data_IF_230371812626
#
_entry.id   IF_230371812626
#
_cell.length_a   1.000
_cell.length_b   1.000
_cell.length_c   1.000
_cell.angle_alpha   90.00
_cell.angle_beta   90.00
_cell.angle_gamma   90.00
#
_symmetry.space_group_name_H-M   'P 1'
#
loop_
_entity.id
_entity.type
_entity.pdbx_description
1 polymer ?
#
# COMPACT_ATOMS: atom_id res chain seq x y z
N UNK A 1 -42.39 27.41 -11.17
CA UNK A 1 -40.82 26.82 -11.30
C UNK A 1 -39.95 27.42 -10.75
N UNK A 2 -39.44 29.10 -11.18
CA UNK A 2 -38.10 29.55 -10.85
C UNK A 2 -37.71 29.74 -9.36
N UNK A 3 -38.35 29.55 -8.17
CA UNK A 3 -37.94 29.82 -6.80
C UNK A 3 -37.50 28.28 -6.31
N UNK A 4 -38.18 27.28 -6.93
CA UNK A 4 -37.87 25.66 -6.63
C UNK A 4 -36.85 25.17 -7.16
N UNK A 5 -36.49 25.34 -8.33
CA UNK A 5 -34.84 24.83 -9.11
C UNK A 5 -34.24 25.99 -8.23
N UNK A 6 -34.12 27.27 -8.42
CA UNK A 6 -32.98 27.58 -7.92
C UNK A 6 -32.82 26.89 -5.84
N UNK A 7 -34.03 26.21 -5.20
CA UNK A 7 -33.90 25.67 -4.09
C UNK A 7 -33.10 24.28 -4.03
N UNK A 8 -33.39 23.93 -5.24
CA UNK A 8 -32.92 22.15 -5.47
C UNK A 8 -31.43 22.49 -5.60
N UNK A 9 -30.88 23.54 -6.81
CA UNK A 9 -30.00 24.13 -7.00
C UNK A 9 -28.76 24.48 -5.70
N UNK A 10 -29.00 24.92 -4.49
CA UNK A 10 -28.60 25.43 -3.47
C UNK A 10 -28.44 24.15 -2.70
N UNK A 11 -29.52 23.06 -2.40
CA UNK A 11 -29.03 21.56 -2.13
C UNK A 11 -28.38 21.08 -2.58
N UNK A 12 -28.26 20.52 -3.54
CA UNK A 12 -27.51 19.82 -4.33
C UNK A 12 -26.15 20.39 -4.48
N UNK A 13 -25.55 21.82 -4.76
CA UNK A 13 -24.14 22.65 -4.22
C UNK A 13 -24.01 22.46 -2.90
N UNK A 14 -24.70 22.34 -1.79
CA UNK A 14 -24.37 22.19 -0.27
C UNK A 14 -24.24 20.71 -0.33
N UNK A 15 -25.03 19.96 -0.52
CA UNK A 15 -24.75 18.41 -0.48
C UNK A 15 -23.08 18.49 -1.27
N UNK A 16 -22.64 18.98 -1.97
CA UNK A 16 -21.72 18.05 -2.75
C UNK A 16 -20.44 19.12 -2.09
N UNK A 17 -20.85 20.37 -1.98
CA UNK A 17 -19.54 20.67 -0.68
C UNK A 17 -19.87 20.07 0.53
N UNK A 18 -20.59 19.92 0.96
CA UNK A 18 -20.34 19.03 2.11
C UNK A 18 -19.78 17.70 2.29
N UNK A 19 -19.93 16.68 0.97
CA UNK A 19 -19.47 15.85 0.26
C UNK A 19 -17.76 15.91 0.33
N UNK A 20 -17.63 17.39 -0.16
CA UNK A 20 -16.34 17.80 -0.74
C UNK A 20 -15.23 17.62 0.99
N UNK A 21 -16.05 18.66 1.68
CA UNK A 21 -15.44 19.04 3.10
C UNK A 21 -15.33 17.58 3.75
N UNK A 22 -16.15 16.76 3.89
CA UNK A 22 -16.21 15.63 4.00
C UNK A 22 -14.40 14.51 3.85
N UNK A 23 -14.52 14.45 2.56
CA UNK A 23 -13.61 13.88 2.15
C UNK A 23 -11.84 14.97 2.04
N UNK A 24 -11.95 15.99 2.09
CA UNK A 24 -10.61 16.59 2.68
C UNK A 24 -10.57 16.09 3.77
N UNK A 25 -11.72 16.51 5.02
CA UNK A 25 -11.24 15.67 6.24
C UNK A 25 -10.59 14.81 6.73
N UNK A 26 -11.42 13.35 5.43
CA UNK A 26 -10.92 12.29 5.70
C UNK A 26 -9.36 12.00 5.15
N UNK A 27 -9.15 13.03 3.92
CA UNK A 27 -7.59 13.06 3.50
C UNK A 27 -6.69 13.43 4.25
N UNK A 28 -7.16 14.89 4.98
CA UNK A 28 -6.07 15.33 6.00
C UNK A 28 -6.31 14.57 7.48
N UNK A 29 -6.91 13.87 7.50
CA UNK A 29 -6.73 12.73 9.00
C UNK A 29 -5.89 11.29 8.69
N UNK A 30 -5.70 11.00 7.35
CA UNK A 30 -4.77 9.99 6.98
C UNK A 30 -3.39 10.84 5.91
N UNK A 31 -3.72 11.77 6.01
CA UNK A 31 -2.27 12.44 5.77
C UNK A 31 -1.28 12.84 6.44
N UNK A 32 -2.05 13.08 8.05
CA UNK A 32 -1.25 13.13 9.50
C UNK A 32 -0.82 12.16 10.30
N UNK A 33 -1.17 10.43 9.16
CA UNK A 33 -0.91 9.25 10.21
C UNK A 33 -0.07 8.70 8.92
N UNK A 34 0.31 9.00 7.87
CA UNK A 34 1.02 8.13 7.03
C UNK A 34 2.68 8.86 7.43
N UNK A 35 3.43 8.01 7.56
CA UNK A 35 4.73 8.18 7.60
C UNK A 35 5.75 8.46 6.17
N UNK A 36 6.62 9.64 5.98
CA UNK A 36 7.03 9.73 4.98
C UNK A 36 8.54 8.90 4.26
N UNK A 37 9.17 8.47 3.76
CA UNK A 37 10.01 7.78 2.94
C UNK A 37 10.68 8.31 2.22
N UNK A 38 11.66 9.33 2.90
CA UNK A 38 12.48 10.75 2.11
C UNK A 38 12.91 10.38 1.20
N UNK A 39 13.04 11.18 -0.41
CA UNK A 39 14.38 10.69 -1.11
C UNK A 39 14.30 9.08 -1.91
N UNK A 40 13.24 8.60 -1.68
CA UNK A 40 12.94 7.25 -2.01
C UNK A 40 13.24 7.12 -3.46
N UNK A 41 13.27 8.20 -4.61
CA UNK A 41 14.11 8.19 -5.52
C UNK A 41 15.07 8.63 -6.06
N UNK A 42 15.49 9.64 -4.93
CA UNK A 42 16.14 10.64 -5.22
C UNK A 42 18.22 9.98 -5.55
N UNK A 43 18.50 10.83 -6.64
CA UNK A 43 19.28 10.44 -7.59
C UNK A 43 19.13 9.44 -8.37
N UNK A 44 18.21 9.23 -8.91
CA UNK A 44 18.20 7.61 -9.80
C UNK A 44 18.12 8.07 -10.98
N UNK A 45 18.61 8.70 -12.21
CA UNK A 45 19.04 8.50 -13.40
C UNK A 45 18.30 7.60 -14.36
N UNK A 46 19.10 6.69 -14.29
CA UNK A 46 19.19 5.60 -15.64
C UNK A 46 18.10 4.47 -15.32
N UNK A 47 16.91 4.96 -14.58
CA UNK A 47 15.55 4.41 -14.71
C UNK A 47 15.15 3.35 -15.72
N UNK A 48 14.47 2.07 -15.45
CA UNK A 48 13.95 1.36 -16.85
C UNK A 48 12.72 2.53 -17.50
N UNK A 49 12.25 2.12 -18.41
CA UNK A 49 11.09 2.67 -18.76
C UNK A 49 9.80 2.72 -17.99
N UNK A 50 8.63 3.68 -18.22
CA UNK A 50 7.80 3.58 -17.54
C UNK A 50 6.75 2.12 -18.06
N UNK A 51 6.17 1.33 -17.46
CA UNK A 51 4.82 0.57 -17.93
C UNK A 51 3.49 1.65 -17.68
N UNK A 52 2.40 1.32 -18.75
CA UNK A 52 1.51 1.98 -18.70
C UNK A 52 0.80 1.55 -17.21
N UNK A 53 1.03 1.14 -16.67
CA UNK A 53 0.66 0.26 -15.31
C UNK A 53 0.53 1.04 -13.92
N UNK A 54 1.02 0.88 -12.98
CA UNK A 54 1.71 1.10 -11.61
C UNK A 54 2.48 -0.30 -10.69
N UNK A 55 3.14 0.15 -11.08
CA UNK A 55 4.41 -0.93 -9.72
C UNK A 55 4.77 -0.42 -8.89
N UNK A 56 4.40 -0.90 -7.71
CA UNK A 56 4.71 -0.29 -6.44
C UNK A 56 5.78 -1.29 -5.28
N UNK A 57 6.94 -0.70 -4.81
CA UNK A 57 7.55 -1.82 -3.70
C UNK A 57 6.84 -1.37 -2.92
N UNK A 58 6.68 -2.71 -2.24
CA UNK A 58 6.51 -3.34 -0.68
C UNK A 58 7.50 -3.86 0.05
N UNK A 59 7.98 -2.57 1.34
CA UNK A 59 9.02 -3.23 2.26
C UNK A 59 8.10 -4.13 3.24
N UNK A 60 8.03 -5.51 3.44
CA UNK A 60 7.53 -6.08 4.74
C UNK A 60 8.51 -5.79 6.02
N UNK A 61 8.28 -4.85 7.16
CA UNK A 61 9.06 -4.65 8.31
C UNK A 61 8.87 -5.43 9.63
N UNK A 62 9.30 -5.79 10.29
CA UNK A 62 9.16 -6.36 11.79
C UNK A 62 9.41 -4.77 13.10
N UNK A 63 8.93 -4.83 13.66
CA UNK A 63 9.32 -3.45 14.45
C UNK A 63 10.86 -4.47 15.52
N UNK A 64 11.52 -2.98 15.66
CA UNK A 64 12.52 -3.44 16.98
C UNK A 64 11.96 -3.72 18.42
N UNK A 65 10.59 -3.34 18.62
CA UNK A 65 10.03 -3.50 19.92
C UNK A 65 8.12 -3.03 19.44
N UNK A 66 7.84 -2.30 20.80
CA UNK A 66 6.72 -2.20 21.45
C UNK A 66 6.18 -0.92 20.47
N UNK A 67 6.19 -0.74 19.50
CA UNK A 67 5.83 0.69 18.78
C UNK A 67 5.73 0.40 17.42
N UNK A 68 4.97 1.16 16.66
CA UNK A 68 5.13 1.13 14.83
C UNK A 68 6.56 2.19 14.64
N UNK A 69 7.47 1.42 13.92
CA UNK A 69 9.08 1.86 13.31
C UNK A 69 8.84 1.73 11.47
N UNK A 70 8.18 3.32 10.93
CA UNK A 70 8.75 2.78 9.55
C UNK A 70 8.83 4.36 9.30
N UNK A 71 9.73 5.09 9.12
CA UNK A 71 10.27 5.57 7.91
C UNK A 71 11.18 4.72 6.71
N UNK A 72 11.22 3.45 7.17
CA UNK A 72 11.87 2.80 6.26
C UNK A 72 13.80 2.30 7.17
N UNK A 73 13.09 2.43 8.62
CA UNK A 73 14.39 1.22 8.76
C UNK A 73 16.20 2.37 9.22
N UNK A 74 16.31 2.29 10.47
CA UNK A 74 16.81 2.04 10.65
C UNK A 74 16.89 2.04 12.91
N UNK A 75 17.50 0.96 13.52
CA UNK A 75 17.10 0.21 14.51
C UNK A 75 17.28 -0.90 14.84
N UNK A 76 16.48 -1.57 15.78
CA UNK A 76 16.29 -3.21 16.02
C UNK A 76 15.41 -3.69 15.28
N UNK A 77 15.00 -2.86 13.87
CA UNK A 77 13.85 -3.52 12.64
C UNK A 77 14.56 -4.73 12.10
N UNK A 78 13.62 -5.62 11.14
CA UNK A 78 13.84 -6.51 9.97
C UNK A 78 13.30 -5.59 8.93
N UNK A 79 13.78 -6.05 7.28
CA UNK A 79 13.34 -6.70 6.55
C UNK A 79 12.79 -7.81 6.26
N UNK A 80 11.56 -8.35 6.57
CA UNK A 80 10.94 -9.40 6.72
C UNK A 80 10.72 -9.82 4.84
N UNK A 81 10.22 -8.86 4.26
CA UNK A 81 9.38 -9.22 2.66
C UNK A 81 10.08 -8.18 2.00
N UNK A 82 10.72 -8.36 0.81
CA UNK A 82 10.45 -7.50 0.25
C UNK A 82 9.61 -8.06 -1.53
N UNK A 83 8.53 -6.92 -2.11
CA UNK A 83 7.50 -7.11 -2.76
C UNK A 83 7.37 -6.52 -3.53
N UNK A 84 6.97 -6.40 -5.01
CA UNK A 84 6.57 -5.55 -6.36
C UNK A 84 5.21 -5.95 -6.25
N UNK A 85 4.28 -5.13 -6.07
CA UNK A 85 2.57 -5.31 -6.48
C UNK A 85 2.31 -4.40 -7.51
N UNK A 86 2.45 -5.30 -8.68
CA UNK A 86 2.08 -4.61 -10.64
C UNK A 86 0.62 -4.12 -10.35
N UNK A 87 -0.02 -3.39 -10.85
CA UNK A 87 -1.40 -2.81 -11.01
C UNK A 87 -1.35 -2.42 -12.48
N UNK A 88 -2.49 -3.08 -13.49
CA UNK A 88 -2.49 -3.20 -15.03
C UNK A 88 -3.33 -1.34 -14.73
N UNK A 89 -3.28 -1.28 -16.12
CA UNK A 89 -4.32 0.51 -16.25
C UNK A 89 -5.87 0.42 -15.97
N UNK A 90 -6.47 -0.37 -15.58
CA UNK A 90 -7.91 -0.89 -15.72
C UNK A 90 -7.86 -1.01 -13.97
N UNK A 91 -7.17 -1.09 -13.22
CA UNK A 91 -7.08 -1.84 -12.11
C UNK A 91 -8.62 -2.54 -11.43
N UNK A 92 -8.38 -3.68 -12.86
CA UNK A 92 -9.02 -4.74 -12.47
C UNK A 92 -8.23 -6.45 -12.05
N UNK A 93 -7.08 -6.07 -11.81
CA UNK A 93 -6.08 -7.47 -11.47
C UNK A 93 -5.09 -6.27 -10.46
N UNK A 94 -4.41 -7.52 -9.64
CA UNK A 94 -3.46 -7.02 -9.46
C UNK A 94 -2.09 -8.39 -8.86
N UNK A 95 -1.11 -8.46 -9.32
CA UNK A 95 0.44 -9.08 -9.10
C UNK A 95 1.21 -8.93 -8.45
N UNK A 96 1.34 -9.80 -7.37
CA UNK A 96 1.98 -9.59 -5.72
C UNK A 96 3.13 -10.80 -6.19
N UNK A 97 4.62 -10.36 -6.59
CA UNK A 97 5.85 -11.06 -6.59
C UNK A 97 6.77 -10.85 -5.21
N UNK A 98 7.04 -11.94 -4.98
CA UNK A 98 8.16 -12.04 -3.45
C UNK A 98 9.74 -11.78 -4.36
N UNK A 99 10.54 -10.61 -3.95
CA UNK A 99 12.31 -11.32 -4.21
C UNK A 99 12.12 -12.46 -3.65
N UNK A 100 13.13 -12.78 -4.39
CA UNK A 100 13.72 -14.57 -3.52
C UNK A 100 14.89 -13.48 -2.75
N UNK A 101 15.09 -14.34 -1.96
CA UNK A 101 16.27 -14.39 -0.97
C UNK A 101 17.72 -14.40 -1.57
N UNK A 102 17.73 -15.33 -3.01
CA UNK A 102 18.72 -15.23 -3.54
C UNK A 102 19.06 -13.67 -4.42
N UNK A 103 17.93 -12.95 -4.48
CA UNK A 103 18.85 -11.57 -4.70
C UNK A 103 19.48 -10.57 -4.58
N UNK A 104 19.94 -11.03 -3.33
CA UNK A 104 20.85 -9.73 -1.98
C UNK A 104 20.20 -8.79 -1.64
N UNK A 105 19.38 -8.49 -2.22
CA UNK A 105 17.95 -7.00 -1.98
C UNK A 105 17.78 -6.68 -0.62
N UNK A 106 17.51 -8.12 0.25
CA UNK A 106 16.87 -7.35 1.07
C UNK A 106 17.84 -6.96 2.22
N UNK A 107 18.79 -7.15 2.69
CA UNK A 107 20.07 -6.84 3.46
C UNK A 107 20.66 -5.54 3.55
N UNK A 108 20.38 -4.62 1.49
CA UNK A 108 20.28 -3.67 1.17
C UNK A 108 19.74 -2.67 1.39
N UNK A 109 18.32 -3.01 0.96
CA UNK A 109 16.93 -2.69 1.61
C UNK A 109 17.18 -2.00 3.16
N UNK A 110 17.69 -2.93 3.87
CA UNK A 110 17.37 -2.94 5.27
C UNK A 110 18.88 -2.02 5.89
N UNK A 111 19.44 -1.56 5.28
CA UNK A 111 20.74 -1.00 5.47
C UNK A 111 21.39 0.74 4.68
N UNK A 112 20.64 0.35 2.93
CA UNK A 112 21.53 1.29 2.10
C UNK A 112 20.56 2.61 2.18
N UNK A 113 20.79 3.77 1.57
CA UNK A 113 20.25 5.13 1.72
C UNK A 113 18.57 4.69 0.78
N UNK A 114 17.46 5.12 0.86
CA UNK A 114 16.16 4.93 -0.05
C UNK A 114 16.27 4.47 -1.08
N UNK A 115 16.73 5.53 -2.01
CA UNK A 115 17.23 4.97 -3.63
C UNK A 115 18.61 3.91 -4.11
N UNK A 116 18.44 4.06 -3.08
CA UNK A 116 20.04 2.40 -3.27
C UNK A 116 19.28 1.38 -3.25
N UNK A 117 18.02 1.28 -1.96
CA UNK A 117 17.14 0.02 -2.32
C UNK A 117 15.93 -0.10 -3.36
N UNK A 118 16.16 1.08 -4.02
CA UNK A 118 14.54 1.33 -5.37
C UNK A 118 15.99 1.32 -6.21
N UNK A 119 16.70 1.34 -6.83
CA UNK A 119 17.65 1.86 -7.62
C UNK A 119 18.24 -0.25 -7.93
N UNK A 120 18.33 -0.48 -6.58
CA UNK A 120 19.17 -1.94 -6.69
C UNK A 120 17.55 -3.17 -7.40
N UNK A 121 16.37 -2.89 -7.09
CA UNK A 121 15.50 -3.64 -7.24
C UNK A 121 14.39 -3.45 -8.88
N UNK A 122 14.96 -1.88 -9.07
CA UNK A 122 14.93 -1.95 -10.67
C UNK A 122 15.86 -2.47 -11.59
N UNK A 123 17.24 -2.15 -11.14
CA UNK A 123 18.18 -2.75 -11.88
C UNK A 123 17.98 -4.33 -11.67
N UNK A 124 17.35 -5.23 -10.85
CA UNK A 124 17.76 -6.66 -11.23
C UNK A 124 16.18 -6.78 -11.54
N UNK A 125 15.43 -6.45 -11.58
CA UNK A 125 13.84 -6.61 -11.99
C UNK A 125 13.47 -6.51 -13.75
N UNK A 126 14.45 -5.37 -13.93
CA UNK A 126 14.04 -4.45 -15.11
C UNK A 126 12.49 -3.85 -15.29
N UNK A 127 11.83 -3.40 -13.79
CA UNK A 127 10.97 -2.94 -13.82
C UNK A 127 11.35 -1.46 -13.31
N UNK A 128 10.78 -0.56 -13.96
CA UNK A 128 10.79 0.71 -13.13
C UNK A 128 9.38 1.01 -11.91
N UNK A 129 9.82 1.30 -10.64
CA UNK A 129 9.19 1.56 -9.68
C UNK A 129 8.45 2.65 -9.27
N UNK A 130 7.19 2.89 -9.74
CA UNK A 130 6.55 3.79 -9.34
C UNK A 130 6.49 4.56 -8.18
N UNK A 131 6.04 4.18 -6.73
CA UNK A 131 6.23 4.26 -5.37
C UNK A 131 6.36 2.99 -4.58
N UNK A 132 6.75 3.56 -3.42
CA UNK A 132 7.24 2.50 -2.09
C UNK A 132 6.34 3.07 -1.16
N UNK A 133 6.25 1.30 -0.81
CA UNK A 133 4.78 1.49 0.70
C UNK A 133 6.57 0.94 1.44
N UNK A 134 6.69 1.16 3.05
CA UNK A 134 6.91 0.56 4.11
C UNK A 134 5.84 -0.28 4.93
N UNK A 135 5.81 -1.13 5.18
CA UNK A 135 4.71 -1.57 6.67
C UNK A 135 5.30 -2.28 7.39
N UNK A 136 4.63 -2.20 8.51
CA UNK A 136 5.18 -3.23 9.77
C UNK A 136 4.16 -4.50 9.37
N UNK A 137 4.57 -5.76 10.14
CA UNK A 137 3.84 -6.88 10.02
C UNK A 137 2.58 -7.12 10.82
N UNK A 138 3.17 -6.50 12.29
CA UNK A 138 2.42 -6.23 13.71
C UNK A 138 0.84 -5.19 12.81
N UNK A 139 0.99 -4.54 11.75
CA UNK A 139 -0.32 -4.08 11.52
C UNK A 139 -1.25 -4.97 10.19
N UNK A 140 -0.74 -5.59 9.96
CA UNK A 140 -1.37 -6.52 8.81
C UNK A 140 -2.16 -7.70 10.05
N UNK A 141 -1.04 -7.97 10.95
CA UNK A 141 -2.04 -8.97 12.27
C UNK A 141 -3.36 -8.19 12.91
N UNK A 142 -2.85 -6.99 13.07
CA UNK A 142 -4.23 -6.24 13.62
C UNK A 142 -5.32 -6.38 12.48
N UNK A 143 -4.82 -6.01 11.67
CA UNK A 143 -6.14 -6.15 10.06
C UNK A 143 -6.85 -7.33 10.08
N UNK A 144 -5.71 -9.15 10.41
CA UNK A 144 -6.12 -10.07 10.16
C UNK A 144 -7.33 -10.38 11.13
N UNK A 145 -6.68 -9.87 12.31
CA UNK A 145 -7.51 -9.72 13.88
C UNK A 145 -8.92 -8.83 14.06
N UNK A 146 -8.78 -7.72 13.45
CA UNK A 146 -9.71 -7.09 13.04
C UNK A 146 -11.19 -7.81 12.04
N UNK A 147 -10.74 -8.36 10.99
CA UNK A 147 -11.37 -9.05 10.11
C UNK A 147 -11.65 -10.50 10.75
N UNK A 148 -11.38 -11.08 11.98
CA UNK A 148 -11.49 -12.54 12.12
C UNK A 148 -10.86 -13.02 11.65
N UNK A 149 -9.59 -13.47 10.81
CA UNK A 149 -8.61 -13.51 10.00
C UNK A 149 -7.98 -14.69 10.57
N UNK A 150 -8.03 -15.84 11.14
CA UNK A 150 -6.03 -16.28 11.85
C UNK A 150 -4.71 -16.17 11.30
N UNK A 151 -4.54 -15.40 12.21
CA UNK A 151 -2.63 -15.10 11.80
C UNK A 151 -1.81 -16.59 11.69
N UNK A 152 -2.30 -17.13 10.89
CA UNK A 152 -1.31 -18.35 10.76
C UNK A 152 0.06 -17.97 10.12
N UNK A 153 1.00 -16.64 10.33
CA UNK A 153 1.98 -16.29 10.07
C UNK A 153 2.87 -15.99 11.65
N UNK A 154 3.95 -16.89 11.29
CA UNK A 154 5.42 -16.50 11.91
C UNK A 154 6.85 -15.81 11.33
N UNK A 155 6.86 -14.36 12.09
CA UNK A 155 7.91 -13.80 11.65
C UNK A 155 9.04 -14.60 11.38
N UNK A 156 9.89 -14.46 10.83
CA UNK A 156 10.47 -14.75 9.37
C UNK A 156 9.84 -16.19 8.66
N UNK A 157 8.85 -15.97 8.37
CA UNK A 157 8.32 -17.67 7.26
C UNK A 157 8.27 -17.08 6.37
N UNK A 158 8.39 -17.96 5.48
CA UNK A 158 9.07 -17.33 4.01
C UNK A 158 7.79 -17.38 3.21
N UNK A 159 8.27 -16.73 1.92
CA UNK A 159 7.12 -15.93 0.92
C UNK A 159 5.62 -17.29 0.84
N UNK A 160 5.90 -18.17 0.89
CA UNK A 160 4.38 -19.09 0.58
C UNK A 160 3.40 -18.57 1.97
N UNK A 161 3.71 -18.86 3.03
CA UNK A 161 3.80 -18.31 4.33
C UNK A 161 2.82 -17.23 3.85
N UNK A 162 3.83 -15.86 3.61
CA UNK A 162 3.68 -14.80 3.30
C UNK A 162 2.42 -14.43 2.34
N UNK A 163 2.37 -14.73 1.34
CA UNK A 163 1.25 -15.43 0.03
C UNK A 163 -0.25 -15.30 0.87
N UNK A 164 -0.08 -16.35 1.08
CA UNK A 164 -1.57 -17.16 2.19
C UNK A 164 -1.79 -16.15 2.75
N UNK A 165 -1.31 -16.06 3.75
CA UNK A 165 -1.69 -14.59 4.94
C UNK A 165 -2.36 -13.56 4.22
N UNK A 166 -1.35 -12.80 3.06
CA UNK A 166 -1.92 -11.58 2.61
C UNK A 166 -3.30 -12.03 1.87
N UNK A 167 -3.62 -12.96 1.07
CA UNK A 167 -4.29 -13.43 0.65
C UNK A 167 -5.67 -14.09 1.39
N UNK A 168 -5.08 -14.81 1.98
CA UNK A 168 -6.41 -14.14 3.41
C UNK A 168 -7.03 -13.16 4.09
N UNK A 169 -5.83 -12.44 4.37
CA UNK A 169 -6.48 -10.72 5.02
C UNK A 169 -7.18 -10.10 3.80
N UNK A 170 -6.90 -10.40 2.46
CA UNK A 170 -7.07 -9.26 1.62
C UNK A 170 -8.62 -10.11 0.96
N UNK A 171 -8.69 -11.28 0.99
CA UNK A 171 -10.14 -12.29 1.06
C UNK A 171 -10.70 -11.92 2.07
N UNK A 172 -10.36 -11.74 3.48
CA UNK A 172 -11.56 -11.06 4.39
C UNK A 172 -11.84 -9.22 4.42
N UNK A 173 -11.37 -8.56 4.17
CA UNK A 173 -11.43 -7.38 4.06
C UNK A 173 -12.14 -7.12 2.67
N UNK A 174 -11.92 -7.67 1.39
CA UNK A 174 -12.39 -7.34 0.33
C UNK A 174 -13.68 -8.08 0.22
N UNK A 175 -13.96 -9.26 1.05
CA UNK A 175 -15.15 -9.58 0.85
C UNK A 175 -16.14 -9.07 1.55
N UNK A 176 -15.75 -8.80 3.17
CA UNK A 176 -16.72 -8.01 4.22
C UNK A 176 -16.90 -7.05 3.76
N UNK A 177 -16.32 -5.87 3.15
CA UNK A 177 -16.94 -3.89 3.26
C UNK A 177 -16.71 -3.30 2.13
N UNK A 178 -16.06 -3.92 0.87
CA UNK A 178 -16.10 -3.35 -0.13
C UNK A 178 -17.31 -2.77 -1.07
N UNK A 179 -18.58 -3.93 -0.11
CA UNK A 179 -19.96 -3.04 -0.87
C UNK A 179 -20.97 -3.64 0.44
N UNK A 180 -20.67 -3.37 1.28
CA UNK A 180 -21.74 -3.57 3.03
C UNK A 180 -21.68 -2.43 4.09
N UNK A 181 -20.35 -1.97 4.33
CA UNK A 181 -20.55 -1.31 5.23
C UNK A 181 -18.99 -0.55 5.02
N UNK A 182 -19.17 0.52 4.07
CA UNK A 182 -17.92 0.97 3.46
C UNK A 182 -17.05 2.12 4.67
N UNK A 183 -17.75 2.46 5.95
CA UNK A 183 -16.95 3.00 6.95
C UNK A 183 -16.09 2.60 7.67
N UNK A 184 -16.39 1.14 7.70
CA UNK A 184 -15.66 -0.18 7.96
C UNK A 184 -14.32 -0.16 7.64
N UNK A 185 -14.37 -0.32 6.43
CA UNK A 185 -13.30 -0.37 5.42
C UNK A 185 -11.97 1.46 5.50
N UNK A 186 -13.05 2.44 5.86
CA UNK A 186 -11.86 3.74 6.30
C UNK A 186 -11.40 3.64 7.56
N UNK A 187 -12.20 3.11 8.41
CA UNK A 187 -11.93 2.50 9.75
C UNK A 187 -10.50 1.64 9.76
N UNK A 188 -10.53 0.74 9.47
CA UNK A 188 -9.42 -0.34 8.87
C UNK A 188 -8.08 0.72 8.53
N UNK A 189 -8.09 1.11 7.07
CA UNK A 189 -7.66 1.55 6.91
C UNK A 189 -6.56 2.80 7.52
N UNK A 190 -7.46 3.47 8.43
CA UNK A 190 -7.46 4.52 9.51
C UNK A 190 -6.22 3.73 10.29
N UNK A 191 -6.54 2.51 10.87
CA UNK A 191 -5.87 1.70 11.57
C UNK A 191 -4.49 1.52 11.34
N UNK A 192 -4.42 0.93 9.44
CA UNK A 192 -3.36 0.80 9.01
C UNK A 192 -2.34 1.63 8.62
N UNK A 193 -2.74 3.12 8.53
CA UNK A 193 -2.22 3.97 8.52
C UNK A 193 -0.81 3.96 9.48
N UNK A 194 -1.25 3.65 11.06
CA UNK A 194 -0.05 3.68 11.97
C UNK A 194 0.82 2.38 11.61
N UNK A 195 2.25 2.78 11.41
CA UNK A 195 2.88 1.52 10.83
C UNK A 195 2.72 1.34 9.24
N UNK A 196 2.47 2.42 8.57
CA UNK A 196 2.64 2.43 7.26
C UNK A 196 3.12 3.94 6.66
N UNK A 197 4.06 3.61 6.27
CA UNK A 197 5.22 4.85 5.16
C UNK A 197 5.42 4.72 3.74
N UNK A 198 4.93 5.74 3.23
CA UNK A 198 4.97 5.75 1.73
C UNK A 198 6.20 6.61 0.99
N UNK A 199 6.12 6.87 0.07
CA UNK A 199 7.38 7.57 -1.23
C UNK A 199 7.29 9.00 -0.32
N UNK A 200 7.69 10.21 -0.20
CA UNK A 200 7.76 11.33 -0.71
C UNK A 200 7.04 12.17 -1.51
N UNK A 201 7.13 11.41 -3.21
CA UNK A 201 6.59 12.29 -4.06
C UNK A 201 4.90 11.53 -4.02
N UNK A 202 4.58 10.55 -3.10
CA UNK A 202 3.28 9.98 -3.26
C UNK A 202 2.15 10.87 -2.95
N UNK A 203 1.62 11.83 -3.60
CA UNK A 203 0.29 12.57 -3.13
C UNK A 203 -0.80 12.04 -2.25
N UNK A 204 -1.72 12.47 -1.24
CA UNK A 204 -2.69 11.40 -0.60
C UNK A 204 -3.63 11.32 -1.51
N UNK A 205 -3.62 12.43 -2.77
CA UNK A 205 -5.03 12.34 -3.53
C UNK A 205 -4.54 11.62 -4.60
N UNK A 206 -3.40 10.94 -5.10
CA UNK A 206 -3.13 9.95 -6.03
C UNK A 206 -3.63 8.43 -5.18
N UNK A 207 -2.75 8.55 -4.05
CA UNK A 207 -3.66 7.00 -3.06
C UNK A 207 -5.06 7.15 -2.91
N UNK A 208 -5.43 7.88 -2.44
CA UNK A 208 -7.16 8.37 -2.64
C UNK A 208 -7.71 7.68 -3.94
N UNK A 209 -6.65 8.08 -5.19
CA UNK A 209 -6.98 7.54 -6.72
C UNK A 209 -6.88 6.17 -6.69
N UNK A 210 -5.90 5.83 -6.19
CA UNK A 210 -5.48 4.24 -6.40
C UNK A 210 -6.91 3.13 -5.80
N UNK A 211 -6.95 3.56 -4.35
CA UNK A 211 -7.73 2.73 -3.60
C UNK A 211 -9.63 2.98 -4.46
N UNK A 212 -9.78 4.22 -5.58
CA UNK A 212 -10.97 4.39 -6.29
C UNK A 212 -10.30 3.46 -7.88
N UNK A 213 -9.40 3.46 -7.82
CA UNK A 213 -9.14 2.36 -9.11
C UNK A 213 -9.57 0.87 -8.93
N UNK A 214 -8.64 0.51 -7.91
CA UNK A 214 -8.93 -0.34 -7.50
C UNK A 214 -10.48 -1.20 -6.65
N UNK A 215 -11.63 -0.06 -6.60
CA UNK A 215 -12.76 -0.66 -5.85
C UNK A 215 -13.48 -1.76 -6.91
N UNK A 216 -12.95 -2.17 -8.32
CA UNK A 216 -13.74 -3.35 -8.17
C UNK A 216 -12.77 -4.49 -8.53
N UNK A 217 -11.79 -4.19 -8.06
CA UNK A 217 -10.65 -5.68 -7.81
C UNK A 217 -11.06 -6.50 -6.99
N UNK A 218 -11.06 -8.14 -6.97
CA UNK A 218 -11.22 -8.92 -5.93
C UNK A 218 -10.19 -9.88 -6.27
N UNK A 219 -10.72 -10.79 -4.60
CA UNK A 219 -8.68 -11.82 -4.36
C UNK A 219 -8.93 -12.96 -5.52
N UNK A 220 -10.02 -13.16 -6.15
CA UNK A 220 -9.42 -13.96 -7.19
C UNK A 220 -8.92 -13.04 -8.47
N UNK A 221 -8.36 -11.93 -8.72
CA UNK A 221 -7.66 -11.30 -9.83
C UNK A 221 -6.23 -10.97 -8.96
N UNK A 222 -6.41 -11.44 -7.80
CA UNK A 222 -4.81 -11.35 -6.53
C UNK A 222 -3.72 -12.63 -6.86
N UNK A 223 -2.97 -12.59 -8.07
CA UNK A 223 -2.06 -13.43 -8.20
C UNK A 223 -0.99 -13.39 -7.43
N UNK A 224 -0.51 -14.39 -6.89
CA UNK A 224 0.95 -14.57 -5.61
C UNK A 224 1.76 -15.15 -6.39
N UNK A 225 3.28 -14.83 -6.79
CA UNK A 225 4.41 -15.29 -7.27
C UNK A 225 5.75 -15.20 -6.58
N UNK A 226 6.37 -15.99 -7.16
CA UNK A 226 8.00 -15.14 -6.91
C UNK A 226 8.59 -14.70 -7.85
N UNK A 227 8.94 -13.15 -7.59
CA UNK A 227 9.78 -12.43 -8.79
C UNK A 227 10.99 -13.08 -9.38
N UNK A 228 11.18 -12.93 -10.69
CA UNK A 228 12.07 -13.28 -11.52
C UNK A 228 12.80 -12.09 -11.82
N UNK A 229 14.67 -11.96 -12.28
CA UNK A 229 15.78 -11.15 -12.77
C UNK A 229 14.67 -10.32 -14.06
N UNK A 230 15.17 -9.38 -14.61
CA UNK A 230 14.70 -8.90 -15.85
C UNK A 230 15.94 -9.09 -17.05
#
# INVERSE_FOLDING_TARGET
MARVVRRLLRVVLALGLAVAMVGLGLNVAMASRLDRIEGAFAGLTDRPPPADGKTVLVVGTRTGGAGPDVPWLSGEQSVEAVMLIEVPPDGLSAEVESLPASSGIRPVVATSSPSTGVGLVEEWSGRRVDHVIAIDWDTFVRLADDNGVDPAYAYGSGPAAQHDFLGRVLEGTLHAELRKQPLNLLQALRTTAAGTAVDDGWSVVELDLMVLSLRNLRSSEITFSMAQPG
#
